data_IF_358992321190
#
_entry.id   IF_358992321190
#
_cell.length_a   1.000
_cell.length_b   1.000
_cell.length_c   1.000
_cell.angle_alpha   90.00
_cell.angle_beta   90.00
_cell.angle_gamma   90.00
#
_symmetry.space_group_name_H-M   'P 1'
#
loop_
_entity.id
_entity.type
_entity.pdbx_description
1 polymer ?
#
# COMPACT_ATOMS: atom_id res chain seq x y z
N UNK A 1 4.14 23.78 -9.54
CA UNK A 1 4.92 24.02 -8.31
C UNK A 1 5.72 22.81 -7.81
N UNK A 2 6.76 22.82 -7.27
CA UNK A 2 7.27 21.98 -6.53
C UNK A 2 7.16 21.33 -5.25
N UNK A 3 6.73 20.15 -5.58
CA UNK A 3 6.19 19.26 -4.67
C UNK A 3 7.35 18.09 -3.90
N UNK A 4 7.33 17.97 -2.74
CA UNK A 4 8.32 17.18 -2.15
C UNK A 4 7.57 15.60 -1.49
N UNK A 5 7.85 14.85 -1.90
CA UNK A 5 7.03 13.58 -1.80
C UNK A 5 8.06 12.37 -0.95
N UNK A 6 7.91 12.45 0.36
CA UNK A 6 8.49 11.33 1.38
C UNK A 6 7.88 10.47 1.59
N UNK A 7 9.04 9.06 1.02
CA UNK A 7 8.91 7.83 0.86
C UNK A 7 8.31 7.94 -0.56
N UNK A 8 9.04 6.59 -1.28
CA UNK A 8 9.62 6.41 -2.73
C UNK A 8 8.85 4.69 -3.23
N UNK A 9 8.16 4.21 -2.29
CA UNK A 9 7.65 2.57 -2.10
C UNK A 9 6.57 3.11 -3.31
N UNK A 10 5.55 1.96 -3.56
CA UNK A 10 4.15 2.09 -4.53
C UNK A 10 3.61 3.00 -4.20
N UNK A 11 2.94 3.83 -3.20
CA UNK A 11 2.25 4.81 -3.05
C UNK A 11 2.79 6.39 -3.05
N UNK A 12 4.23 6.48 -2.98
CA UNK A 12 5.22 7.33 -3.11
C UNK A 12 4.98 7.59 -4.54
N UNK A 13 5.30 6.35 -5.68
CA UNK A 13 5.15 6.77 -6.99
C UNK A 13 4.23 6.86 -7.90
N UNK A 14 2.65 6.66 -7.36
CA UNK A 14 1.64 6.93 -7.11
C UNK A 14 1.63 8.34 -7.09
N UNK A 15 2.13 9.00 -6.11
CA UNK A 15 1.38 10.03 -5.78
C UNK A 15 2.43 11.15 -6.54
N UNK A 16 3.39 10.79 -6.73
CA UNK A 16 4.12 11.22 -7.76
C UNK A 16 3.88 11.52 -8.98
N UNK A 17 2.96 10.55 -9.70
CA UNK A 17 1.94 10.26 -10.98
C UNK A 17 0.89 11.40 -10.92
N UNK A 18 0.50 11.14 -9.77
CA UNK A 18 -0.75 12.58 -9.73
C UNK A 18 0.42 13.67 -9.80
N UNK A 19 1.21 14.10 -8.37
CA UNK A 19 1.38 15.35 -8.76
C UNK A 19 1.49 15.92 -10.32
N UNK A 20 2.88 15.18 -11.39
CA UNK A 20 2.97 15.28 -12.49
C UNK A 20 1.64 15.44 -13.33
N UNK A 21 0.71 14.61 -13.18
CA UNK A 21 -0.98 15.13 -13.94
C UNK A 21 -1.66 16.26 -13.87
N UNK A 22 -1.16 16.89 -12.03
CA UNK A 22 -1.74 18.26 -11.53
C UNK A 22 -0.99 18.92 -12.19
N UNK A 23 -0.50 18.72 -13.25
CA UNK A 23 0.96 19.98 -13.57
C UNK A 23 2.02 20.68 -12.81
N UNK A 24 2.18 19.40 -11.98
CA UNK A 24 3.46 19.92 -10.73
C UNK A 24 4.31 19.26 -11.04
N UNK A 25 5.88 19.57 -10.12
CA UNK A 25 7.10 19.18 -10.37
C UNK A 25 7.26 18.16 -8.90
N UNK A 26 6.89 17.03 -8.85
CA UNK A 26 7.48 16.08 -7.83
C UNK A 26 9.11 16.22 -7.68
N UNK A 27 9.25 15.42 -6.16
CA UNK A 27 10.73 15.19 -5.74
C UNK A 27 10.62 14.34 -4.89
N UNK A 28 10.90 12.94 -5.16
CA UNK A 28 10.57 11.85 -4.35
C UNK A 28 12.18 11.66 -3.46
N UNK A 29 11.46 11.12 -2.01
CA UNK A 29 12.86 11.46 -1.10
C UNK A 29 12.60 9.95 -0.37
N UNK A 30 13.39 9.07 -1.00
CA UNK A 30 13.40 7.72 -0.46
C UNK A 30 14.73 7.08 0.52
N UNK A 31 14.49 5.89 1.52
CA UNK A 31 15.71 5.87 1.97
C UNK A 31 16.32 4.47 0.69
N UNK A 32 15.66 4.13 0.19
CA UNK A 32 16.37 2.79 -0.77
C UNK A 32 15.93 3.10 -1.81
N UNK A 33 16.33 4.07 -3.12
CA UNK A 33 15.59 4.76 -4.03
C UNK A 33 15.57 3.60 -5.46
N UNK A 34 16.27 2.21 -5.04
CA UNK A 34 16.15 1.33 -5.91
C UNK A 34 15.34 -0.27 -5.43
N UNK A 35 14.88 0.05 -4.36
CA UNK A 35 14.22 -1.15 -3.91
C UNK A 35 12.45 -1.14 -3.74
N UNK A 36 12.04 -1.06 -5.05
CA UNK A 36 10.80 -1.41 -5.00
C UNK A 36 10.13 -2.42 -5.46
N UNK A 37 10.12 -3.54 -5.07
CA UNK A 37 9.65 -4.70 -5.64
C UNK A 37 8.54 -5.40 -4.69
N UNK A 38 7.07 -5.38 -5.06
CA UNK A 38 5.54 -5.85 -4.75
C UNK A 38 6.31 -7.10 -4.38
N UNK A 39 5.93 -7.54 -2.94
CA UNK A 39 5.83 -8.92 -3.23
C UNK A 39 4.87 -9.65 -2.03
N UNK A 40 4.14 -10.74 -2.81
CA UNK A 40 2.82 -11.22 -1.73
C UNK A 40 1.88 -10.94 -2.72
N UNK A 41 0.36 -10.42 -1.89
CA UNK A 41 -1.28 -10.60 -2.21
C UNK A 41 -1.12 -9.14 -2.33
N UNK A 42 -0.46 -8.49 -3.50
CA UNK A 42 -0.43 -7.02 -4.20
C UNK A 42 -0.81 -7.34 -5.01
N UNK A 43 -1.92 -6.15 -6.22
CA UNK A 43 -2.07 -5.61 -7.37
C UNK A 43 -3.61 -4.58 -7.00
N UNK A 44 -3.27 -3.97 -7.93
CA UNK A 44 -3.92 -2.03 -8.45
C UNK A 44 -5.67 -2.77 -9.09
N UNK A 45 -6.30 -1.58 -8.22
CA UNK A 45 -7.83 -2.13 -8.43
C UNK A 45 -8.06 -1.19 -10.20
N UNK A 46 -6.99 -0.28 -9.58
CA UNK A 46 -7.56 0.78 -11.12
C UNK A 46 -5.91 1.07 -11.92
N UNK A 47 -5.97 1.87 -13.19
CA UNK A 47 -4.91 1.69 -13.85
C UNK A 47 -4.49 2.69 -13.56
N UNK A 48 -5.05 4.07 -13.10
CA UNK A 48 -3.86 5.69 -12.59
C UNK A 48 -3.81 6.02 -13.92
N UNK A 49 -4.36 6.31 -14.85
CA UNK A 49 -4.40 6.42 -16.28
C UNK A 49 -3.45 6.27 -17.28
N UNK A 50 -2.73 5.06 -16.59
CA UNK A 50 -1.65 4.27 -17.17
C UNK A 50 -2.02 3.33 -18.04
N UNK A 51 -0.99 3.54 -18.70
CA UNK A 51 -1.10 1.64 -20.00
C UNK A 51 -0.99 0.20 -19.61
N UNK A 52 -1.82 0.25 -18.43
CA UNK A 52 -1.21 -0.88 -17.89
C UNK A 52 -2.37 -2.35 -18.13
N UNK A 53 -1.55 -3.68 -18.28
CA UNK A 53 -2.51 -4.80 -18.83
C UNK A 53 -3.33 -4.72 -17.96
N UNK A 54 -4.73 -5.07 -18.30
CA UNK A 54 -5.38 -6.01 -17.26
C UNK A 54 -5.30 -7.00 -16.78
N UNK A 55 -5.95 -7.96 -15.97
CA UNK A 55 -6.01 -9.34 -15.65
C UNK A 55 -7.16 -9.72 -14.82
N UNK A 56 -7.42 -10.47 -15.09
CA UNK A 56 -9.02 -11.15 -14.68
C UNK A 56 -8.06 -11.45 -12.76
N UNK A 57 -8.75 -11.27 -11.93
CA UNK A 57 -8.40 -11.25 -9.86
C UNK A 57 -9.44 -12.19 -9.75
N UNK A 58 -9.55 -13.85 -9.32
CA UNK A 58 -10.43 -14.44 -8.88
C UNK A 58 -10.38 -14.30 -6.95
N UNK A 59 -11.22 -13.78 -6.68
CA UNK A 59 -11.78 -13.65 -5.18
C UNK A 59 -12.45 -14.60 -5.04
N UNK A 60 -12.15 -15.79 -3.84
CA UNK A 60 -13.01 -16.55 -3.43
C UNK A 60 -13.16 -16.39 -1.64
N UNK A 61 -14.18 -16.31 -0.97
CA UNK A 61 -14.75 -16.10 0.23
C UNK A 61 -15.10 -17.34 0.67
N UNK A 62 -14.44 -17.75 1.87
CA UNK A 62 -15.04 -19.08 2.55
C UNK A 62 -15.13 -19.23 4.18
N UNK A 63 -15.67 -19.57 4.58
CA UNK A 63 -15.76 -20.16 6.33
C UNK A 63 -16.02 -19.34 7.03
N UNK A 64 -17.21 -18.24 6.40
CA UNK A 64 -17.75 -17.59 7.64
C UNK A 64 -18.43 -16.06 6.80
N UNK A 65 -17.91 -15.26 7.57
CA UNK A 65 -18.46 -13.81 7.25
C UNK A 65 -17.55 -12.81 7.31
N UNK A 66 -17.90 -11.49 6.85
CA UNK A 66 -17.24 -10.21 7.13
C UNK A 66 -16.53 -9.80 8.62
N UNK A 67 -17.52 -10.68 9.56
CA UNK A 67 -17.31 -10.16 11.13
C UNK A 67 -16.22 -11.20 11.61
N UNK A 68 -16.20 -12.36 11.48
CA UNK A 68 -15.49 -13.41 11.30
C UNK A 68 -14.27 -13.33 11.17
N UNK A 69 -14.35 -13.05 9.50
CA UNK A 69 -12.81 -12.24 9.21
C UNK A 69 -11.95 -11.05 9.57
N UNK A 70 -12.98 -9.96 9.57
CA UNK A 70 -12.15 -8.95 10.96
C UNK A 70 -12.04 -9.10 11.94
N UNK A 71 -12.69 -10.18 12.49
CA UNK A 71 -11.96 -10.40 14.37
C UNK A 71 -10.62 -11.39 13.67
N UNK A 72 -10.85 -12.17 13.27
CA UNK A 72 -9.17 -12.67 12.66
C UNK A 72 -8.08 -12.18 12.14
N UNK A 73 -8.34 -10.98 11.73
CA UNK A 73 -7.43 -10.33 10.80
C UNK A 73 -6.73 -9.31 11.79
N UNK A 74 -7.82 -8.43 12.50
CA UNK A 74 -7.87 -7.08 12.94
C UNK A 74 -7.54 -7.25 14.63
N UNK A 75 -8.18 -8.91 15.16
CA UNK A 75 -8.59 -8.87 16.36
C UNK A 75 -9.81 -7.55 16.97
N UNK A 76 -10.84 -7.19 16.27
CA UNK A 76 -11.79 -6.38 16.07
C UNK A 76 -13.47 -6.92 14.92
N UNK A 77 -14.11 -7.15 15.14
CA UNK A 77 -15.50 -7.80 14.71
C UNK A 77 -15.70 -6.52 13.83
N UNK A 78 -15.53 -4.95 13.94
CA UNK A 78 -16.33 -3.85 13.02
C UNK A 78 -15.23 -2.91 12.45
N UNK A 79 -13.94 -3.58 12.38
CA UNK A 79 -13.26 -3.41 11.49
C UNK A 79 -13.33 -3.33 10.23
N UNK A 80 -13.28 -2.51 9.62
CA UNK A 80 -13.19 -2.73 7.71
C UNK A 80 -13.10 -3.57 7.16
N UNK A 81 -12.85 -4.56 6.17
CA UNK A 81 -12.27 -5.21 5.68
C UNK A 81 -12.91 -5.13 4.36
N UNK A 82 -11.63 -6.33 3.33
CA UNK A 82 -12.28 -6.15 2.21
C UNK A 82 -12.83 -7.68 2.04
N UNK A 83 -13.40 -8.43 3.04
CA UNK A 83 -14.19 -9.69 2.97
C UNK A 83 -15.83 -8.83 2.69
N UNK A 84 -16.55 -9.36 1.50
CA UNK A 84 -17.81 -8.85 0.92
C UNK A 84 -17.35 -8.01 -0.25
N UNK A 85 -16.55 -7.30 0.11
CA UNK A 85 -16.11 -5.77 -1.25
C UNK A 85 -16.04 -6.62 -2.60
N UNK A 86 -15.12 -6.96 -2.60
CA UNK A 86 -14.17 -7.38 -3.80
C UNK A 86 -14.84 -9.18 -4.50
N UNK A 87 -15.75 -9.91 -3.54
CA UNK A 87 -16.11 -11.40 -4.35
C UNK A 87 -16.37 -11.36 -5.77
N UNK A 88 -15.63 -12.62 -6.19
CA UNK A 88 -15.45 -13.03 -7.52
C UNK A 88 -14.84 -12.50 -8.22
N UNK A 89 -14.94 -12.04 -9.47
CA UNK A 89 -13.84 -11.97 -10.88
C UNK A 89 -13.83 -10.39 -11.00
N UNK A 90 -12.85 -9.52 -10.59
CA UNK A 90 -12.74 -8.15 -11.23
C UNK A 90 -11.03 -8.17 -11.90
N UNK A 91 -11.36 -7.19 -12.49
CA UNK A 91 -9.99 -6.47 -13.13
C UNK A 91 -8.86 -6.21 -12.17
N UNK A 92 -7.47 -6.01 -12.47
CA UNK A 92 -6.51 -5.98 -11.84
C UNK A 92 -5.30 -5.87 -12.21
N UNK A 93 -4.71 -4.79 -12.27
CA UNK A 93 -3.46 -4.91 -12.58
C UNK A 93 -2.10 -5.14 -11.72
N UNK A 94 -0.81 -5.50 -12.55
CA UNK A 94 0.32 -5.53 -11.92
C UNK A 94 0.82 -4.56 -11.34
N UNK A 95 1.53 -4.28 -10.30
CA UNK A 95 1.99 -3.61 -9.67
C UNK A 95 3.64 -3.07 -10.31
N UNK A 96 3.99 -4.25 -10.66
CA UNK A 96 5.53 -4.21 -11.25
C UNK A 96 5.14 -3.34 -12.59
N UNK A 97 4.29 -4.20 -13.40
CA UNK A 97 4.23 -3.44 -15.13
C UNK A 97 3.88 -1.83 -14.54
N UNK A 98 3.46 -1.77 -13.23
CA UNK A 98 3.16 -0.31 -13.19
C UNK A 98 4.73 0.67 -12.47
N UNK A 99 5.12 -0.39 -11.88
CA UNK A 99 6.56 0.63 -11.48
C UNK A 99 7.79 0.78 -12.72
N UNK A 100 7.79 0.02 -13.26
CA UNK A 100 8.24 -0.53 -14.70
C UNK A 100 7.67 0.53 -15.24
N UNK A 101 6.87 1.28 -15.49
CA UNK A 101 6.29 2.57 -16.51
C UNK A 101 7.08 3.54 -15.09
N UNK A 102 6.36 4.01 -14.15
CA UNK A 102 6.54 4.63 -13.51
C UNK A 102 8.12 4.99 -12.85
N UNK A 103 9.29 3.87 -13.53
CA UNK A 103 10.57 4.62 -12.94
C UNK A 103 11.24 4.81 -14.35
N UNK A 104 10.77 4.93 -15.51
CA UNK A 104 11.07 5.41 -16.87
C UNK A 104 10.57 7.25 -16.86
N UNK A 105 9.00 7.12 -16.18
CA UNK A 105 8.42 8.11 -16.44
C UNK A 105 9.41 9.43 -15.28
N UNK A 106 9.86 9.10 -14.13
CA UNK A 106 10.34 9.49 -12.73
C UNK A 106 11.60 9.38 -12.78
N UNK A 107 12.40 9.01 -13.89
CA UNK A 107 13.99 9.23 -13.89
C UNK A 107 14.88 10.11 -13.67
N UNK A 108 15.30 10.26 -12.36
CA UNK A 108 16.22 11.44 -11.82
C UNK A 108 15.24 12.07 -11.18
N UNK A 109 14.03 11.98 -10.70
CA UNK A 109 13.17 12.08 -9.68
C UNK A 109 13.38 11.75 -7.81
N UNK A 110 14.07 10.87 -8.18
CA UNK A 110 14.27 10.15 -6.44
C UNK A 110 15.55 10.54 -6.16
N UNK A 111 15.60 11.17 -4.74
CA UNK A 111 16.88 11.54 -4.16
C UNK A 111 16.81 10.53 -2.72
N UNK A 112 18.23 9.94 -2.47
CA UNK A 112 18.39 9.13 -1.38
C UNK A 112 18.12 9.95 -0.11
N UNK A 113 17.44 9.67 0.62
CA UNK A 113 16.95 10.17 2.07
C UNK A 113 16.63 9.33 3.40
N UNK A 114 16.97 9.55 4.49
CA UNK A 114 16.96 8.93 5.46
C UNK A 114 16.53 9.21 6.84
N UNK A 115 14.55 10.43 6.18
CA UNK A 115 14.11 11.19 7.16
C UNK A 115 13.28 9.79 8.44
N UNK A 116 13.69 10.66 9.58
CA UNK A 116 13.03 9.71 10.82
C UNK A 116 12.31 10.63 12.09
N UNK A 117 12.14 12.08 11.27
CA UNK A 117 11.14 12.63 12.50
C UNK A 117 10.72 13.97 11.30
N UNK A 118 9.60 14.11 11.81
CA UNK A 118 8.51 15.38 11.24
C UNK A 118 9.05 16.58 11.25
N UNK A 119 10.37 17.04 11.79
CA UNK A 119 10.43 18.24 11.68
C UNK A 119 11.94 18.28 10.87
N UNK A 120 12.30 17.03 10.59
CA UNK A 120 13.35 17.21 9.26
C UNK A 120 12.49 17.43 7.81
N UNK A 121 11.45 16.84 7.94
CA UNK A 121 10.18 16.91 6.57
C UNK A 121 9.86 18.22 6.69
N UNK A 122 9.35 19.07 7.82
CA UNK A 122 9.12 20.69 7.92
C UNK A 122 9.55 21.38 7.22
N UNK A 123 11.23 21.03 7.57
CA UNK A 123 12.39 22.03 6.66
C UNK A 123 11.94 22.26 5.26
N UNK A 124 11.77 21.38 5.03
CA UNK A 124 11.28 20.83 3.31
C UNK A 124 10.74 21.94 2.61
N UNK A 125 9.64 22.66 3.99
CA UNK A 125 8.39 23.76 3.43
C UNK A 125 9.52 25.04 2.58
N UNK A 126 10.91 25.11 3.24
CA UNK A 126 11.00 26.37 2.35
C UNK A 126 11.83 26.18 1.07
N UNK A 127 11.86 25.06 0.51
CA UNK A 127 12.06 24.51 -1.02
C UNK A 127 11.33 24.21 -1.56
N UNK A 128 10.12 23.41 -0.88
CA UNK A 128 9.00 23.01 -1.48
C UNK A 128 7.74 23.34 -1.20
N UNK A 129 6.63 24.11 -2.15
CA UNK A 129 5.25 24.45 -1.98
C UNK A 129 4.12 24.08 -1.33
N UNK A 130 4.34 22.19 -1.48
CA UNK A 130 3.83 20.90 -0.81
C UNK A 130 4.48 20.15 -0.35
N UNK A 131 4.14 19.25 0.61
CA UNK A 131 4.51 18.07 1.05
C UNK A 131 3.25 16.78 1.12
N UNK A 132 3.82 16.24 0.58
CA UNK A 132 3.09 14.48 0.97
C UNK A 132 4.13 13.71 1.58
N UNK A 133 3.12 12.82 2.53
CA UNK A 133 4.02 12.07 3.23
C UNK A 133 3.32 10.77 3.14
N UNK A 134 4.12 9.84 2.66
CA UNK A 134 3.80 8.43 2.72
C UNK A 134 4.21 7.34 3.58
N UNK A 135 5.95 7.92 3.75
CA UNK A 135 6.03 7.31 5.35
C UNK A 135 5.22 6.98 7.06
N UNK A 136 5.55 5.99 7.47
CA UNK A 136 4.75 5.62 8.60
C UNK A 136 4.54 6.82 9.54
N UNK A 137 3.30 7.08 9.50
CA UNK A 137 2.79 7.81 10.48
C UNK A 137 3.26 7.76 12.29
N UNK A 138 3.61 6.16 12.65
CA UNK A 138 3.72 5.98 14.00
C UNK A 138 5.54 5.76 13.91
N UNK A 139 6.16 6.39 12.54
CA UNK A 139 7.63 6.41 13.08
C UNK A 139 7.62 7.84 13.26
N UNK A 140 6.81 9.13 12.84
CA UNK A 140 7.08 10.21 12.44
C UNK A 140 6.18 11.05 13.79
N UNK A 141 5.43 10.36 14.66
CA UNK A 141 4.54 10.94 15.54
C UNK A 141 4.44 9.68 16.74
N UNK A 142 6.16 9.14 17.37
CA UNK A 142 5.33 8.33 18.47
C UNK A 142 4.68 8.88 19.76
N UNK A 143 4.62 9.72 19.71
CA UNK A 143 3.52 10.29 21.25
C UNK A 143 1.87 9.80 20.59
N UNK A 144 1.58 9.91 19.68
CA UNK A 144 0.47 9.56 19.37
C UNK A 144 -0.68 7.84 19.05
N UNK A 145 -1.69 7.48 19.77
CA UNK A 145 -1.46 6.23 19.62
C UNK A 145 -2.15 6.52 18.25
N UNK A 146 -1.46 5.36 17.84
CA UNK A 146 -1.56 4.60 16.48
C UNK A 146 -1.32 2.94 16.37
N UNK A 147 -2.33 2.78 17.01
CA UNK A 147 -2.15 1.10 17.11
C UNK A 147 -2.33 -0.08 15.61
N UNK A 148 -1.50 -1.15 15.56
CA UNK A 148 -1.35 -2.22 14.79
C UNK A 148 -1.39 -3.40 15.26
N UNK A 149 -2.03 -4.28 14.27
CA UNK A 149 -1.77 -5.83 14.72
C UNK A 149 -0.54 -6.20 13.45
N UNK A 150 0.17 -7.10 14.08
CA UNK A 150 1.13 -7.83 13.08
C UNK A 150 0.80 -9.06 12.99
N UNK A 151 0.94 -9.26 11.55
CA UNK A 151 1.14 -10.55 11.69
C UNK A 151 2.17 -11.36 10.38
N UNK A 152 1.95 -12.43 9.54
CA UNK A 152 3.12 -12.61 8.60
C UNK A 152 2.63 -13.16 7.63
N UNK A 153 3.59 -12.64 6.44
CA UNK A 153 2.94 -13.63 4.86
C UNK A 153 4.78 -14.47 4.35
N UNK A 154 4.20 -15.71 3.73
CA UNK A 154 5.00 -16.67 3.16
C UNK A 154 4.55 -16.12 1.64
N UNK A 155 5.82 -15.90 1.02
CA UNK A 155 5.54 -15.64 -0.63
C UNK A 155 6.58 -16.26 -1.34
N UNK A 156 6.51 -16.80 -2.51
CA UNK A 156 7.35 -18.29 -3.29
C UNK A 156 6.83 -17.97 -4.40
N UNK A 157 7.84 -17.95 -5.50
CA UNK A 157 7.80 -17.35 -7.33
C UNK A 157 7.82 -19.24 -7.16
N UNK A 158 6.78 -18.39 -8.31
CA UNK A 158 6.09 -20.20 -8.90
C UNK A 158 7.00 -20.22 -10.19
N UNK A 159 7.23 -22.13 -10.47
CA UNK A 159 8.23 -21.60 -11.30
C UNK A 159 7.53 -21.76 -12.64
N UNK A 160 8.55 -21.14 -14.16
CA UNK A 160 8.18 -21.34 -15.80
C UNK A 160 7.20 -22.36 -15.56
N UNK A 161 5.70 -22.06 -15.97
CA UNK A 161 4.93 -23.01 -16.31
C UNK A 161 3.93 -23.53 -15.71
N UNK A 162 3.84 -23.02 -13.89
CA UNK A 162 3.19 -23.47 -12.95
C UNK A 162 2.07 -21.69 -13.30
N UNK A 163 1.47 -21.42 -14.25
CA UNK A 163 0.82 -20.43 -14.25
C UNK A 163 -1.07 -20.97 -13.43
N UNK A 164 -1.02 -20.62 -12.14
CA UNK A 164 -1.81 -20.56 -11.55
C UNK A 164 -2.83 -19.63 -11.96
N UNK A 165 -4.30 -19.47 -12.50
CA UNK A 165 -4.57 -18.23 -12.40
C UNK A 165 -4.15 -17.31 -11.05
N UNK A 166 -4.27 -15.69 -11.24
CA UNK A 166 -4.49 -14.90 -10.18
C UNK A 166 -5.61 -14.98 -9.71
N UNK A 167 -5.79 -15.42 -8.23
CA UNK A 167 -6.64 -15.59 -7.38
C UNK A 167 -6.21 -15.56 -6.13
N UNK A 168 -7.03 -15.05 -4.74
CA UNK A 168 -7.20 -15.18 -3.25
C UNK A 168 -8.12 -15.74 -2.89
N UNK A 169 -7.99 -16.52 -1.85
CA UNK A 169 -9.21 -17.01 -0.86
C UNK A 169 -8.60 -16.58 0.23
N UNK A 170 -10.22 -15.87 0.42
CA UNK A 170 -9.82 -15.11 2.02
C UNK A 170 -10.58 -15.99 2.97
N UNK A 171 -10.58 -16.74 3.73
CA UNK A 171 -11.01 -17.40 4.62
C UNK A 171 -11.20 -16.94 6.38
N UNK A 172 -12.67 -17.05 6.61
CA UNK A 172 -13.26 -16.56 8.01
C UNK A 172 -13.17 -17.60 9.12
N UNK A 173 -12.45 -18.81 8.53
CA UNK A 173 -12.47 -19.95 9.40
C UNK A 173 -12.04 -19.94 10.77
N UNK A 174 -12.35 -19.65 11.87
CA UNK A 174 -11.27 -19.81 12.95
C UNK A 174 -10.48 -20.90 13.06
N UNK A 175 -10.79 -22.11 12.37
CA UNK A 175 -9.48 -23.33 12.79
C UNK A 175 -8.48 -23.49 11.64
N UNK A 176 -8.76 -22.74 10.41
CA UNK A 176 -7.54 -22.01 9.69
C UNK A 176 -6.62 -21.25 10.13
N UNK A 177 -5.50 -21.45 10.18
CA UNK A 177 -4.63 -20.21 10.72
C UNK A 177 -4.10 -19.61 10.28
N UNK A 178 -4.58 -19.11 8.58
CA UNK A 178 -4.31 -18.59 7.43
C UNK A 178 -5.73 -17.62 7.30
N UNK A 179 -5.23 -16.96 6.71
CA UNK A 179 -6.76 -15.63 6.78
C UNK A 179 -6.56 -15.20 5.11
N UNK A 180 -5.46 -15.40 4.29
CA UNK A 180 -5.41 -14.95 2.77
C UNK A 180 -4.35 -16.60 2.58
N UNK A 181 -4.78 -16.70 1.04
CA UNK A 181 -4.42 -18.06 0.80
C UNK A 181 -3.96 -17.52 -0.86
N UNK A 182 -3.05 -17.48 -2.03
CA UNK A 182 -3.47 -17.73 -3.46
C UNK A 182 -2.13 -17.33 -4.11
N UNK A 183 -2.51 -17.34 -5.39
CA UNK A 183 -1.34 -16.78 -6.32
C UNK A 183 -2.02 -15.35 -7.26
N UNK A 184 -0.35 -14.44 -7.01
CA UNK A 184 -0.86 -13.40 -7.74
C UNK A 184 0.68 -13.18 -8.80
N UNK A 185 0.53 -12.61 -10.03
CA UNK A 185 1.47 -12.23 -10.90
C UNK A 185 2.81 -12.97 -10.67
N UNK A 186 2.62 -14.34 -10.85
CA UNK A 186 3.78 -15.64 -10.77
C UNK A 186 4.28 -15.39 -9.06
N UNK A 187 3.81 -15.33 -8.12
CA UNK A 187 4.26 -15.98 -6.86
C UNK A 187 2.76 -16.51 -6.04
N UNK A 188 2.98 -17.22 -5.42
CA UNK A 188 1.95 -17.63 -4.73
C UNK A 188 2.23 -17.14 -2.96
N UNK A 189 1.14 -17.26 -2.24
CA UNK A 189 1.48 -16.25 -0.93
C UNK A 189 0.47 -17.10 0.23
N UNK A 190 0.87 -17.10 1.24
CA UNK A 190 0.02 -17.36 2.50
C UNK A 190 0.16 -16.77 3.52
N UNK A 191 -1.06 -15.65 4.14
CA UNK A 191 -0.92 -14.88 4.90
C UNK A 191 -1.49 -15.39 6.21
N UNK A 192 -0.65 -14.93 7.56
CA UNK A 192 -1.41 -15.44 9.33
C UNK A 192 -1.32 -14.08 9.92
N UNK A 193 -2.57 -14.42 10.97
CA UNK A 193 -2.72 -13.06 11.59
C UNK A 193 -1.84 -13.31 12.63
N UNK A 194 -0.80 -14.20 12.82
CA UNK A 194 0.25 -14.45 13.82
C UNK A 194 1.64 -14.15 12.96
N UNK A 195 2.64 -14.00 14.06
CA UNK A 195 3.99 -14.08 13.05
C UNK A 195 4.42 -15.78 13.30
N UNK A 196 5.31 -15.75 11.73
CA UNK A 196 5.35 -17.29 11.80
C UNK A 196 6.61 -17.43 11.77
N UNK A 197 7.88 -18.06 12.08
CA UNK A 197 9.10 -18.24 11.63
C UNK A 197 9.48 -18.23 10.53
N UNK A 198 11.10 -17.82 9.84
CA UNK A 198 10.76 -18.07 8.13
C UNK A 198 9.82 -17.10 7.37
N UNK A 199 8.74 -16.15 8.27
CA UNK A 199 7.83 -15.69 7.05
C UNK A 199 8.36 -14.27 7.55
N UNK A 200 7.60 -13.27 6.23
CA UNK A 200 7.93 -11.49 6.25
C UNK A 200 6.96 -11.16 7.54
N UNK A 201 7.38 -10.41 8.37
CA UNK A 201 6.08 -9.92 9.47
C UNK A 201 5.53 -8.76 8.38
N UNK A 202 4.15 -8.95 8.54
CA UNK A 202 3.60 -7.68 8.09
C UNK A 202 2.72 -6.78 9.51
N UNK A 203 2.33 -5.50 9.08
CA UNK A 203 1.73 -4.63 9.94
C UNK A 203 0.28 -4.21 9.34
N UNK A 204 -0.50 -4.31 10.04
CA UNK A 204 -2.02 -3.76 9.61
C UNK A 204 -2.06 -3.27 10.69
N UNK A 205 -2.66 -1.66 9.78
CA UNK A 205 -3.27 -0.26 10.56
C UNK A 205 -4.47 -0.88 11.09
N UNK A 206 -4.37 -0.58 12.91
CA UNK A 206 -6.21 -0.56 13.14
C UNK A 206 -6.32 1.32 13.55
N UNK A 207 -7.69 1.17 13.64
CA UNK A 207 -7.64 2.68 13.52
C UNK A 207 -7.60 3.27 14.97
N UNK A 208 -7.01 4.74 14.81
CA UNK A 208 -6.72 4.86 16.49
C UNK A 208 -6.64 6.83 16.75
N UNK A 209 -6.04 7.30 16.75
CA UNK A 209 -5.92 9.00 16.74
C UNK A 209 -5.85 9.15 14.98
N UNK A 210 -6.08 10.41 14.72
CA UNK A 210 -5.95 11.32 13.59
C UNK A 210 -4.61 11.81 13.21
N UNK A 211 -3.81 11.39 12.23
CA UNK A 211 -2.54 12.02 11.79
C UNK A 211 -2.85 13.29 11.98
N UNK A 212 -1.97 14.30 12.23
CA UNK A 212 -2.19 16.06 12.18
C UNK A 212 -2.10 16.00 10.15
N UNK A 213 -2.96 16.76 10.08
CA UNK A 213 -2.79 17.59 8.58
C UNK A 213 -2.39 18.73 8.62
N UNK A 214 -1.98 19.32 7.36
CA UNK A 214 -1.27 20.74 7.18
C UNK A 214 -2.02 21.21 5.98
N UNK A 215 -2.20 22.37 5.62
CA UNK A 215 -2.86 23.24 4.79
C UNK A 215 -2.32 22.55 2.95
N UNK A 216 -0.49 22.65 4.03
CA UNK A 216 0.55 22.19 2.86
C UNK A 216 1.04 20.81 2.69
N UNK A 217 0.50 20.09 3.36
CA UNK A 217 1.06 18.32 4.01
C UNK A 217 -0.12 17.77 4.10
N UNK A 218 0.21 16.96 2.91
CA UNK A 218 -1.17 15.86 3.12
C UNK A 218 -0.40 14.42 3.38
N UNK A 219 -1.13 13.74 4.47
CA UNK A 219 -0.73 12.58 4.62
C UNK A 219 -1.58 11.83 4.11
N UNK A 220 -0.99 10.44 3.16
CA UNK A 220 -1.82 9.23 2.35
C UNK A 220 -1.08 8.24 2.36
N UNK A 221 -2.14 7.41 1.81
CA UNK A 221 -1.67 5.61 1.90
C UNK A 221 -2.18 5.39 3.25
N UNK A 222 -1.97 3.90 3.84
CA UNK A 222 -2.49 2.81 4.30
C UNK A 222 -1.29 3.70 5.85
N UNK A 223 0.08 4.18 5.36
CA UNK A 223 0.89 3.66 6.85
C UNK A 223 1.32 5.43 7.01
N UNK A 224 0.87 6.42 5.96
CA UNK A 224 1.08 8.05 6.36
C UNK A 224 0.20 8.46 6.96
N UNK A 225 -0.95 7.81 6.47
CA UNK A 225 -2.24 8.52 7.00
C UNK A 225 -2.97 7.79 8.23
N UNK A 226 -2.44 6.48 8.33
CA UNK A 226 -2.85 5.70 9.18
C UNK A 226 -3.99 4.94 9.28
N UNK A 227 -4.72 4.38 8.09
CA UNK A 227 -5.56 4.02 7.86
C UNK A 227 -6.01 3.18 7.11
N UNK A 228 -7.30 2.47 6.41
CA UNK A 228 -7.05 1.34 5.55
C UNK A 228 -7.30 2.04 4.56
N UNK A 229 -6.43 2.03 3.34
CA UNK A 229 -6.62 2.48 2.46
C UNK A 229 -5.76 1.70 1.06
N UNK A 230 -5.98 1.33 0.15
CA UNK A 230 -5.77 0.97 -1.05
C UNK A 230 -4.65 1.75 -1.96
N UNK A 231 -3.79 1.17 -2.41
CA UNK A 231 -2.37 2.12 -3.08
C UNK A 231 -3.07 3.58 -4.30
N UNK A 232 -4.43 3.23 -5.19
CA UNK A 232 -4.22 4.06 -6.08
C UNK A 232 -5.56 4.75 -5.50
N UNK A 233 -6.42 5.28 -4.55
CA UNK A 233 -7.11 5.56 -3.62
C UNK A 233 -6.12 6.83 -3.48
N UNK A 234 -4.92 6.78 -2.89
CA UNK A 234 -3.59 7.25 -2.70
C UNK A 234 -3.63 8.60 -4.22
N UNK A 235 -3.57 8.06 -5.32
CA UNK A 235 -3.32 8.95 -6.39
C UNK A 235 -4.59 9.85 -6.38
N UNK A 236 -5.54 9.28 -6.62
CA UNK A 236 -6.94 10.03 -6.45
C UNK A 236 -6.76 11.43 -5.65
N UNK A 237 -6.41 10.77 -4.42
CA UNK A 237 -6.51 11.67 -3.16
C UNK A 237 -5.32 13.11 -3.41
N UNK A 238 -4.31 12.37 -3.56
CA UNK A 238 -3.09 13.23 -4.46
C UNK A 238 -3.82 14.25 -5.93
N UNK A 239 -4.46 13.97 -6.29
CA UNK A 239 -4.61 14.61 -7.30
C UNK A 239 -5.97 15.48 -7.27
N UNK A 240 -6.59 15.00 -6.54
CA UNK A 240 -7.67 15.75 -6.25
C UNK A 240 -7.44 16.94 -5.14
N UNK A 241 -5.84 16.43 -3.94
CA UNK A 241 -6.12 17.70 -3.47
C UNK A 241 -5.08 18.53 -4.01
N UNK A 242 -4.34 18.60 -5.23
CA UNK A 242 -3.49 19.43 -5.82
C UNK A 242 -3.97 20.20 -7.24
N UNK A 243 -5.61 19.73 -7.22
CA UNK A 243 -6.31 20.74 -8.04
C UNK A 243 -7.03 21.73 -7.52
#
# INVERSE_FOLDING_TARGET
>A
MRVAIIGGGLVGRLAAWATMQAGHTPIIFDRMPEAVTPRGFVYLHDNCGLPLTPQNIHVIETGGNRFGYAYKVYRDTFHEVSFGKYAGVHEGYDPAELLNILNGLQHGMVKDSNFNDIDEIMELRHDYAKLIITLSANLLFPDINLPSVKGSVGVYPLNAGEVLKNFCVYSADPNIPWYRSGSMFGYAFREFSTVIPGHRTIVKVVLGDEVPQGKDTLHTGRFGKWTKQLSHESYEEVLKWLS
#
